data_IF_973584461408
#
_entry.id   IF_973584461408
#
_cell.length_a   1.000
_cell.length_b   1.000
_cell.length_c   1.000
_cell.angle_alpha   90.00
_cell.angle_beta   90.00
_cell.angle_gamma   90.00
#
_symmetry.space_group_name_H-M   'P 1'
#
loop_
_entity.id
_entity.type
_entity.pdbx_description
1 polymer ?
#
# COMPACT_ATOMS: atom_id res chain seq x y z
N UNK A 1 -41.58 -33.50 16.46
CA UNK A 1 -40.42 -33.54 16.53
C UNK A 1 -39.51 -33.55 15.16
N UNK A 2 -40.01 -34.69 14.42
CA UNK A 2 -39.54 -34.58 13.04
C UNK A 2 -39.63 -33.84 11.72
N UNK A 3 -40.31 -32.86 11.86
CA UNK A 3 -40.42 -31.61 10.92
C UNK A 3 -39.58 -30.66 11.81
N UNK A 4 -39.32 -30.50 12.74
CA UNK A 4 -38.59 -29.29 13.57
C UNK A 4 -36.85 -29.28 13.42
N UNK A 5 -36.31 -30.90 13.19
CA UNK A 5 -34.85 -31.31 12.48
C UNK A 5 -35.14 -30.84 10.90
N UNK A 6 -35.80 -31.00 10.46
CA UNK A 6 -35.77 -30.44 9.06
C UNK A 6 -36.06 -28.73 8.51
N UNK A 7 -36.56 -28.12 9.61
CA UNK A 7 -36.41 -26.57 9.85
C UNK A 7 -35.20 -26.24 9.81
N UNK A 8 -34.02 -26.77 11.29
CA UNK A 8 -32.86 -26.32 11.31
C UNK A 8 -32.05 -26.71 10.06
N UNK A 9 -32.00 -27.49 9.16
CA UNK A 9 -30.75 -27.88 8.40
C UNK A 9 -31.21 -26.93 6.80
N UNK A 10 -32.73 -26.40 6.81
CA UNK A 10 -32.73 -25.37 6.09
C UNK A 10 -32.48 -23.74 6.39
N UNK A 11 -31.82 -23.50 7.66
CA UNK A 11 -31.74 -22.09 7.90
C UNK A 11 -29.95 -22.48 7.81
N UNK A 12 -29.51 -23.42 8.00
CA UNK A 12 -27.98 -23.29 8.03
C UNK A 12 -27.61 -22.91 6.52
N UNK A 13 -28.37 -23.76 5.31
CA UNK A 13 -28.22 -23.33 4.13
C UNK A 13 -28.66 -21.99 3.01
N UNK A 14 -28.89 -21.15 4.51
CA UNK A 14 -28.99 -19.70 4.15
C UNK A 14 -28.32 -18.92 4.68
N UNK A 15 -27.13 -18.71 5.29
CA UNK A 15 -26.06 -18.06 5.38
C UNK A 15 -24.81 -18.11 5.55
N UNK A 16 -24.59 -18.38 3.91
CA UNK A 16 -23.13 -19.28 3.35
C UNK A 16 -22.82 -18.10 2.87
N UNK A 17 -23.29 -17.22 2.37
CA UNK A 17 -22.94 -15.84 1.34
C UNK A 17 -22.42 -14.92 1.79
N UNK A 18 -21.43 -15.28 2.60
CA UNK A 18 -20.49 -13.54 2.47
C UNK A 18 -19.89 -13.51 1.71
N UNK A 19 -20.24 -12.03 0.70
CA UNK A 19 -19.11 -11.59 -0.16
C UNK A 19 -18.18 -11.76 0.13
N UNK A 20 -16.91 -11.92 -0.55
CA UNK A 20 -15.66 -12.34 0.41
C UNK A 20 -15.24 -10.69 0.34
N UNK A 21 -14.37 -10.24 1.36
CA UNK A 21 -13.68 -9.16 2.10
C UNK A 21 -12.16 -9.05 1.75
N UNK A 22 -13.04 -7.83 -0.09
CA UNK A 22 -11.48 -7.79 -0.60
C UNK A 22 -10.44 -6.49 0.12
N UNK A 23 -9.35 -7.20 0.67
CA UNK A 23 -8.45 -6.76 1.42
C UNK A 23 -7.26 -6.13 0.82
N UNK A 24 -7.30 -4.67 1.43
CA UNK A 24 -6.17 -3.90 1.16
C UNK A 24 -4.49 -4.34 1.11
N UNK A 25 -3.68 -4.14 0.07
CA UNK A 25 -2.66 -4.68 -0.16
C UNK A 25 -1.30 -3.98 -0.77
N UNK A 26 -0.59 -4.33 -0.28
CA UNK A 26 0.63 -3.79 -1.19
C UNK A 26 1.45 -4.76 -1.72
N UNK A 27 1.69 -4.52 -2.85
CA UNK A 27 2.43 -5.63 -3.65
C UNK A 27 3.27 -4.96 -4.57
N UNK A 28 4.46 -6.07 -5.27
CA UNK A 28 5.47 -6.26 -6.17
C UNK A 28 6.61 -4.35 -5.67
N UNK A 29 7.04 -4.39 -4.52
CA UNK A 29 7.72 -4.05 -4.40
C UNK A 29 9.36 -3.88 -4.75
N UNK A 30 9.60 -2.36 -5.19
CA UNK A 30 10.85 -2.04 -5.80
C UNK A 30 11.94 -0.74 -5.29
N UNK A 31 12.34 -0.74 -4.93
CA UNK A 31 13.55 0.32 -4.59
C UNK A 31 14.97 0.15 -5.32
N UNK A 32 15.74 1.43 -5.61
CA UNK A 32 17.01 1.79 -5.97
C UNK A 32 17.79 3.13 -5.07
N UNK A 33 18.66 3.18 -5.11
CA UNK A 33 19.70 4.27 -4.93
C UNK A 33 20.25 4.35 -5.66
N UNK A 34 20.39 5.87 -6.80
CA UNK A 34 21.74 6.06 -7.68
C UNK A 34 22.43 7.16 -7.04
N UNK A 35 23.75 6.68 -6.97
CA UNK A 35 24.83 7.75 -6.78
C UNK A 35 24.77 8.77 -7.44
N UNK A 36 24.55 10.47 -7.36
CA UNK A 36 24.54 11.66 -8.23
C UNK A 36 25.47 12.08 -7.58
N UNK A 37 27.11 11.66 -7.17
CA UNK A 37 27.99 12.45 -6.85
C UNK A 37 28.30 12.77 -5.22
N UNK A 38 27.60 13.68 -4.66
CA UNK A 38 27.40 14.12 -3.07
C UNK A 38 26.54 13.83 -2.66
N UNK A 39 25.36 12.87 -3.32
CA UNK A 39 24.32 12.42 -2.85
C UNK A 39 23.65 11.46 -3.33
N UNK A 40 22.93 10.57 -3.01
CA UNK A 40 22.42 9.64 -3.33
C UNK A 40 20.86 9.86 -3.95
N UNK A 41 20.07 9.81 -4.89
CA UNK A 41 18.88 9.43 -5.23
C UNK A 41 18.12 8.24 -5.23
N UNK A 42 17.57 8.28 -3.89
CA UNK A 42 16.57 7.18 -3.97
C UNK A 42 15.13 6.85 -4.24
N UNK A 43 14.95 6.27 -5.03
CA UNK A 43 13.84 5.83 -5.57
C UNK A 43 13.11 4.51 -4.77
N UNK A 44 11.34 4.30 -5.19
CA UNK A 44 10.94 3.16 -4.90
C UNK A 44 9.22 3.49 -5.43
N UNK A 45 8.72 2.13 -5.40
CA UNK A 45 7.80 1.73 -6.23
C UNK A 45 7.20 0.73 -5.33
N UNK A 46 5.54 0.97 -4.70
CA UNK A 46 4.40 0.14 -4.63
C UNK A 46 3.13 -0.03 -5.19
N UNK A 47 2.73 -1.32 -5.79
CA UNK A 47 1.45 -1.35 -6.00
C UNK A 47 0.90 -1.70 -5.11
N UNK A 48 -0.40 -0.75 -4.45
CA UNK A 48 -1.19 -1.02 -4.30
C UNK A 48 -2.99 -1.23 -5.20
N UNK A 49 -3.38 -2.74 -4.33
CA UNK A 49 -4.67 -3.42 -4.65
C UNK A 49 -5.86 -3.36 -3.60
N UNK A 50 -7.15 -3.57 -4.33
CA UNK A 50 -8.05 -3.54 -2.82
C UNK A 50 -8.58 -2.80 -1.84
N UNK A 51 -8.44 -1.68 -2.47
CA UNK A 51 -9.28 -0.67 -2.02
C UNK A 51 -10.29 -0.15 -2.48
N UNK A 52 -11.27 0.83 -1.81
CA UNK A 52 -12.52 1.38 -2.35
C UNK A 52 -12.76 1.90 -3.51
N UNK A 53 -13.58 1.92 -4.20
CA UNK A 53 -13.69 2.64 -5.34
C UNK A 53 -15.58 3.87 -5.88
N UNK A 54 -15.26 4.48 -5.95
CA UNK A 54 -16.65 5.20 -5.99
C UNK A 54 -16.98 4.98 -7.63
N UNK A 55 -18.24 5.22 -7.91
CA UNK A 55 -18.33 4.92 -9.58
C UNK A 55 -19.64 6.26 -9.34
N UNK A 56 -19.43 7.16 -10.12
CA UNK A 56 -19.79 7.78 -10.75
C UNK A 56 -20.45 8.67 -12.11
N UNK A 57 -21.31 8.14 -12.35
CA UNK A 57 -22.00 8.35 -14.20
C UNK A 57 -20.74 7.67 -14.81
N UNK A 58 -20.54 6.46 -14.37
CA UNK A 58 -19.57 5.53 -15.71
C UNK A 58 -18.29 5.84 -15.37
N UNK A 59 -17.65 6.70 -14.09
CA UNK A 59 -16.27 7.11 -13.69
C UNK A 59 -15.91 6.48 -12.31
N UNK A 60 -15.18 5.56 -12.30
CA UNK A 60 -14.73 5.15 -11.08
C UNK A 60 -13.73 5.61 -10.65
N UNK A 61 -13.71 6.33 -9.23
CA UNK A 61 -12.72 6.96 -8.58
C UNK A 61 -12.05 6.17 -7.36
N UNK A 62 -10.73 6.79 -7.36
CA UNK A 62 -10.39 6.02 -6.00
C UNK A 62 -9.02 7.41 -5.21
N UNK A 63 -8.95 7.29 -3.73
CA UNK A 63 -8.06 7.85 -2.80
C UNK A 63 -7.41 7.35 -2.00
N UNK A 64 -5.72 7.33 -2.67
CA UNK A 64 -5.04 6.92 -1.27
C UNK A 64 -4.01 7.87 -1.05
N UNK A 65 -3.67 7.87 0.45
CA UNK A 65 -2.55 8.59 0.92
C UNK A 65 -1.80 7.31 1.57
N UNK A 66 -0.40 8.09 1.66
CA UNK A 66 1.00 7.37 1.98
C UNK A 66 1.69 8.44 2.52
N UNK A 67 2.52 7.87 3.55
CA UNK A 67 3.44 8.46 3.97
C UNK A 67 4.78 7.05 4.07
N UNK A 68 6.38 7.59 3.84
CA UNK A 68 6.78 6.53 4.04
C UNK A 68 8.10 7.16 5.17
N UNK A 69 8.13 6.02 6.13
CA UNK A 69 9.45 6.36 7.05
C UNK A 69 10.71 5.26 6.34
N UNK A 70 11.83 6.12 6.99
CA UNK A 70 13.28 5.40 6.93
C UNK A 70 13.53 5.17 7.72
N UNK A 71 14.89 3.72 7.56
CA UNK A 71 14.74 2.91 8.81
C UNK A 71 16.26 3.11 8.17
N UNK A 72 17.20 3.18 9.04
CA UNK A 72 18.53 3.26 8.93
C UNK A 72 19.23 2.17 9.36
N UNK A 73 20.64 1.62 9.10
CA UNK A 73 21.33 0.64 8.85
C UNK A 73 21.52 -0.01 10.76
N UNK A 74 21.79 1.05 11.35
CA UNK A 74 21.76 1.30 13.20
C UNK A 74 20.46 1.27 13.41
N UNK A 75 19.35 0.89 12.73
CA UNK A 75 17.79 0.92 13.25
C UNK A 75 16.85 1.97 13.75
N UNK A 76 17.42 3.07 13.45
CA UNK A 76 16.59 4.66 13.78
C UNK A 76 15.77 5.19 12.65
N UNK A 77 14.75 4.84 13.59
CA UNK A 77 13.59 5.47 12.51
C UNK A 77 13.41 7.02 12.27
N UNK A 78 13.63 7.47 11.07
CA UNK A 78 13.71 8.75 10.06
C UNK A 78 11.93 8.90 9.66
N UNK A 79 11.12 9.51 10.41
CA UNK A 79 9.66 9.17 9.94
C UNK A 79 9.40 10.38 8.91
N UNK A 80 8.51 10.32 8.44
CA UNK A 80 7.91 11.47 7.17
C UNK A 80 8.60 11.91 6.33
N UNK A 81 9.56 10.58 5.87
CA UNK A 81 10.82 11.33 4.83
C UNK A 81 9.65 11.65 3.40
N UNK A 82 9.09 11.16 3.22
CA UNK A 82 7.69 11.29 1.78
C UNK A 82 6.75 11.30 2.69
N UNK A 83 6.13 12.10 1.61
CA UNK A 83 4.16 12.06 2.02
C UNK A 83 3.11 12.51 0.54
N UNK A 84 2.57 12.06 0.31
CA UNK A 84 1.87 12.24 -0.93
C UNK A 84 0.29 11.24 -1.04
N UNK A 85 -0.76 11.47 -1.96
CA UNK A 85 -1.80 11.22 -1.88
C UNK A 85 -2.24 11.52 -3.31
N UNK A 86 -2.71 9.86 -4.10
CA UNK A 86 -3.33 9.89 -5.17
C UNK A 86 -4.07 10.02 -5.29
N UNK A 87 -4.91 10.34 -5.86
CA UNK A 87 -6.62 10.18 -6.39
C UNK A 87 -6.80 9.99 -7.70
N UNK A 88 -7.10 8.70 -8.27
CA UNK A 88 -7.27 8.37 -9.65
C UNK A 88 -8.57 8.00 -10.23
N UNK A 89 -8.97 8.57 -11.64
CA UNK A 89 -10.25 8.30 -11.77
C UNK A 89 -9.98 7.74 -13.50
N UNK A 90 -10.81 6.91 -13.67
CA UNK A 90 -10.59 5.83 -14.64
C UNK A 90 -12.56 5.52 -15.18
N UNK A 91 -12.21 5.47 -16.53
CA UNK A 91 -13.94 4.73 -16.86
C UNK A 91 -13.98 3.43 -16.94
N UNK A 92 -12.96 2.68 -16.70
CA UNK A 92 -13.13 1.42 -16.15
C UNK A 92 -12.38 0.80 -14.30
N UNK A 93 -13.37 -0.05 -13.72
CA UNK A 93 -12.69 -0.72 -12.50
C UNK A 93 -11.30 -0.32 -12.29
N UNK A 94 -10.58 0.37 -11.39
CA UNK A 94 -9.18 0.50 -11.22
C UNK A 94 -8.66 -1.19 -10.18
N UNK A 95 -7.79 -1.48 -11.33
CA UNK A 95 -7.48 -2.75 -10.83
C UNK A 95 -6.30 -2.35 -9.28
N UNK A 96 -5.01 -1.63 -9.61
CA UNK A 96 -4.33 -0.88 -8.88
C UNK A 96 -3.82 0.11 -9.26
N UNK A 97 -2.54 0.96 -8.13
CA UNK A 97 -2.77 2.46 -8.07
C UNK A 97 -0.86 2.30 -7.66
N UNK A 98 0.12 2.82 -8.55
CA UNK A 98 1.24 2.68 -8.38
C UNK A 98 1.38 3.86 -7.60
N UNK A 99 2.63 3.42 -6.44
CA UNK A 99 2.58 4.29 -5.23
C UNK A 99 4.19 4.48 -5.78
N UNK A 100 4.92 6.18 -5.94
CA UNK A 100 5.96 6.52 -6.10
C UNK A 100 6.50 7.46 -5.56
N UNK A 101 7.90 7.17 -5.07
CA UNK A 101 8.72 7.69 -3.75
C UNK A 101 9.83 8.25 -4.78
N UNK A 102 10.42 9.89 -4.47
CA UNK A 102 11.74 10.24 -5.15
C UNK A 102 12.24 10.93 -3.76
N UNK A 103 13.25 11.15 -3.52
CA UNK A 103 13.98 11.67 -2.21
C UNK A 103 15.76 11.90 -2.64
N UNK A 104 16.35 12.47 -1.68
CA UNK A 104 17.58 12.89 -2.12
C UNK A 104 18.62 12.17 -0.51
N UNK A 105 19.25 11.26 -0.33
CA UNK A 105 20.42 10.95 0.79
C UNK A 105 21.39 11.56 0.75
N UNK A 106 21.43 12.37 1.78
CA UNK A 106 22.84 12.94 1.64
C UNK A 106 24.45 12.00 2.04
N UNK A 107 25.45 12.79 1.91
CA UNK A 107 26.69 11.95 2.29
C UNK A 107 26.84 11.49 3.97
N UNK A 108 26.32 12.35 4.79
CA UNK A 108 26.37 11.88 6.21
C UNK A 108 25.47 10.73 6.92
N UNK A 109 24.83 9.88 5.95
CA UNK A 109 24.41 8.85 5.97
C UNK A 109 25.13 7.34 6.38
N UNK A 110 25.09 6.75 7.03
CA UNK A 110 25.93 5.58 7.12
C UNK A 110 25.79 4.19 5.95
N UNK A 111 27.08 3.79 5.63
CA UNK A 111 26.93 2.80 4.39
C UNK A 111 26.14 1.79 5.32
N UNK A 112 25.35 1.14 4.32
CA UNK A 112 24.63 -0.41 4.96
C UNK A 112 23.30 -0.30 4.40
N UNK A 113 22.46 -1.02 4.86
CA UNK A 113 21.03 -1.40 4.06
C UNK A 113 20.29 -0.78 4.64
N UNK A 114 19.18 0.03 4.17
CA UNK A 114 18.08 0.98 4.89
C UNK A 114 17.21 -0.07 4.65
N UNK A 115 15.66 0.92 5.41
CA UNK A 115 14.77 0.32 4.48
C UNK A 115 13.64 1.52 4.54
N UNK A 116 12.47 1.26 3.54
CA UNK A 116 11.64 2.15 3.50
C UNK A 116 10.07 1.36 4.29
N UNK A 117 10.06 2.35 4.96
CA UNK A 117 8.42 1.67 5.29
C UNK A 117 7.30 2.08 4.76
N UNK A 118 6.52 2.29 3.93
CA UNK A 118 5.27 2.83 3.51
C UNK A 118 4.23 2.48 3.88
N UNK A 119 3.63 3.71 4.97
CA UNK A 119 2.02 3.50 5.65
C UNK A 119 0.87 3.88 4.67
N UNK A 120 0.41 2.74 4.17
CA UNK A 120 -0.71 3.31 2.88
C UNK A 120 -2.06 3.49 3.88
N UNK A 121 -3.01 4.38 3.40
CA UNK A 121 -4.22 4.34 3.52
C UNK A 121 -5.30 4.81 2.15
N UNK A 122 -5.98 4.03 2.21
CA UNK A 122 -7.51 4.13 0.93
C UNK A 122 -7.87 5.03 2.36
N UNK A 123 -8.47 6.57 1.48
CA UNK A 123 -8.86 7.60 2.29
C UNK A 123 -10.96 7.30 1.88
N UNK A 124 -11.00 6.56 1.26
CA UNK A 124 -12.78 5.78 1.22
C UNK A 124 -13.36 4.67 2.32
N UNK A 125 -12.36 3.97 2.24
CA UNK A 125 -12.52 2.96 3.99
C UNK A 125 -11.77 3.30 5.12
N UNK A 126 -11.02 3.98 4.70
CA UNK A 126 -9.76 4.23 5.87
C UNK A 126 -9.29 3.16 6.36
N UNK A 127 -9.24 1.97 5.54
CA UNK A 127 -8.31 0.53 6.03
C UNK A 127 -6.88 1.36 5.65
N UNK A 128 -6.37 0.48 6.40
CA UNK A 128 -4.91 0.70 5.72
C UNK A 128 -3.89 -0.45 5.39
N UNK A 129 -2.76 -0.01 5.58
CA UNK A 129 -1.59 -1.46 5.04
C UNK A 129 -0.43 -0.67 5.32
N UNK A 130 0.47 -1.61 5.46
CA UNK A 130 2.18 -1.01 5.21
C UNK A 130 2.88 -2.22 4.47
N UNK A 131 4.12 -1.70 3.77
CA UNK A 131 4.98 -2.68 3.48
C UNK A 131 6.44 -2.07 3.75
N UNK A 132 7.33 -2.70 4.15
CA UNK A 132 8.87 -2.74 3.92
C UNK A 132 9.65 -3.02 2.84
N UNK A 133 10.52 -2.32 2.47
CA UNK A 133 11.34 -2.52 0.96
C UNK A 133 12.78 -1.95 1.46
N UNK A 134 13.71 -3.01 1.02
CA UNK A 134 15.16 -2.76 1.41
C UNK A 134 15.66 -1.62 -0.01
N UNK A 135 16.85 -0.81 0.57
CA UNK A 135 17.57 -0.10 -0.64
C UNK A 135 19.06 0.12 0.13
N UNK A 136 19.87 0.52 -0.28
CA UNK A 136 21.16 -0.17 -0.36
C UNK A 136 21.71 1.17 -1.59
N UNK A 137 22.58 2.29 -0.72
CA UNK A 137 23.66 3.09 -1.48
C UNK A 137 24.63 2.54 -1.99
N UNK A 138 24.45 2.66 -3.37
CA UNK A 138 25.91 1.83 -3.92
C UNK A 138 27.16 2.89 -3.72
N UNK A 139 28.15 2.15 -3.70
CA UNK A 139 29.18 2.67 -3.77
C UNK A 139 29.92 3.33 -5.30
#
# INVERSE_FOLDING_TARGET
MKYFIALIFIAFLICGCSKEEVKLEAFSPESFAFDIGDTWEVNALVNVRGFVQKEEVGTYSASIQYTVNMITPDGKTITNVFEDAKVVNEEEEIADIPLEVQFELDSTYTAGKYKLLFNIRDNFSEKSTEVTIEFEPTE
#
